data_IF_959592537517
#
_entry.id   IF_959592537517
#
_cell.length_a   1.000
_cell.length_b   1.000
_cell.length_c   1.000
_cell.angle_alpha   90.00
_cell.angle_beta   90.00
_cell.angle_gamma   90.00
#
_symmetry.space_group_name_H-M   'P 1'
#
loop_
_entity.id
_entity.type
_entity.pdbx_description
1 polymer ?
#
# COMPACT_ATOMS: atom_id res chain seq x y z
N UNK A 1 65.81 24.45 -61.02
CA UNK A 1 66.61 24.23 -59.63
C UNK A 1 65.53 25.07 -58.87
N UNK A 2 64.96 24.42 -58.13
CA UNK A 2 64.12 24.79 -56.75
C UNK A 2 62.79 25.43 -56.77
N UNK A 3 61.50 24.89 -56.01
CA UNK A 3 61.18 25.46 -55.00
C UNK A 3 59.94 25.20 -55.10
N UNK A 4 59.54 24.30 -54.26
CA UNK A 4 58.50 24.20 -53.42
C UNK A 4 57.23 25.54 -52.47
N UNK A 5 55.95 25.56 -52.70
CA UNK A 5 55.90 27.00 -51.71
C UNK A 5 54.14 26.84 -51.59
N UNK A 6 54.05 26.34 -50.80
CA UNK A 6 52.32 26.27 -49.88
C UNK A 6 51.55 27.76 -49.73
N UNK A 7 50.38 28.09 -49.70
CA UNK A 7 49.88 28.96 -48.90
C UNK A 7 48.33 29.08 -49.76
N UNK A 8 47.07 28.40 -48.91
CA UNK A 8 46.47 28.92 -48.09
C UNK A 8 45.19 30.17 -48.74
N UNK A 9 44.09 29.93 -47.96
CA UNK A 9 43.22 31.36 -47.55
C UNK A 9 42.04 31.26 -48.48
N UNK A 10 40.88 31.40 -48.27
CA UNK A 10 39.82 30.77 -47.42
C UNK A 10 38.02 31.60 -48.16
N UNK A 11 37.27 30.41 -47.56
CA UNK A 11 35.83 31.32 -47.33
C UNK A 11 34.72 31.00 -47.85
N UNK A 12 33.71 31.27 -47.19
CA UNK A 12 31.97 31.36 -47.89
C UNK A 12 30.77 30.47 -48.23
N UNK A 13 30.36 30.20 -47.00
CA UNK A 13 28.81 29.98 -46.95
C UNK A 13 28.17 29.94 -47.64
N UNK A 14 27.09 29.05 -48.00
CA UNK A 14 25.69 29.16 -48.17
C UNK A 14 24.52 28.10 -48.06
N UNK A 15 23.25 28.53 -46.81
CA UNK A 15 22.38 27.26 -47.18
C UNK A 15 21.04 28.57 -47.13
N UNK A 16 19.74 28.16 -47.82
CA UNK A 16 18.83 28.23 -47.14
C UNK A 16 17.54 27.27 -47.73
N UNK A 17 16.97 26.83 -46.84
CA UNK A 17 14.83 26.65 -47.01
C UNK A 17 14.60 26.12 -48.45
N UNK A 18 13.35 25.64 -48.20
CA UNK A 18 12.20 25.58 -47.68
C UNK A 18 10.42 24.78 -47.95
N UNK A 19 9.91 24.41 -48.08
CA UNK A 19 8.75 24.39 -47.98
C UNK A 19 7.68 23.62 -49.79
N UNK A 20 6.65 22.94 -49.92
CA UNK A 20 5.74 21.82 -48.70
C UNK A 20 4.81 21.45 -49.72
N UNK A 21 3.98 20.57 -48.89
CA UNK A 21 2.39 20.40 -49.23
C UNK A 21 1.83 18.89 -49.77
N UNK A 22 1.61 17.97 -49.63
CA UNK A 22 0.44 17.15 -48.80
C UNK A 22 -0.30 16.87 -50.23
N UNK A 23 -0.52 15.74 -50.53
CA UNK A 23 -2.01 15.25 -50.62
C UNK A 23 -2.60 13.58 -50.61
N UNK A 24 -3.31 13.16 -49.52
CA UNK A 24 -3.95 11.94 -48.76
C UNK A 24 -4.33 10.97 -50.44
N UNK A 25 -4.84 9.69 -50.17
CA UNK A 25 -5.76 9.03 -50.14
C UNK A 25 -5.17 7.44 -49.82
N UNK A 26 -6.30 6.69 -49.08
CA UNK A 26 -6.04 5.56 -48.45
C UNK A 26 -6.24 4.02 -49.16
N UNK A 27 -6.37 3.10 -48.47
CA UNK A 27 -6.49 1.82 -48.94
C UNK A 27 -5.52 1.36 -49.55
N UNK A 28 -4.78 0.63 -48.72
CA UNK A 28 -3.73 -1.32 -48.60
C UNK A 28 -4.09 -1.54 -47.23
N UNK A 29 -5.03 -1.50 -46.41
CA UNK A 29 -5.74 -2.96 -45.62
C UNK A 29 -6.20 -3.99 -46.83
N UNK A 30 -6.22 -5.02 -46.50
CA UNK A 30 -6.62 -6.29 -47.22
C UNK A 30 -5.44 -6.62 -48.14
N UNK A 31 -4.30 -7.48 -47.88
CA UNK A 31 -4.07 -8.43 -48.32
C UNK A 31 -2.73 -9.25 -48.17
N UNK A 32 -2.43 -9.91 -47.45
CA UNK A 32 -2.84 -11.60 -46.98
C UNK A 32 -2.89 -12.08 -45.57
N UNK A 33 -4.38 -12.28 -44.83
CA UNK A 33 -4.06 -12.89 -44.06
C UNK A 33 -4.15 -14.34 -44.19
N UNK A 34 -2.65 -14.79 -43.70
CA UNK A 34 -2.31 -16.03 -43.49
C UNK A 34 -1.23 -16.36 -42.05
N UNK A 35 -2.40 -16.25 -41.37
CA UNK A 35 -1.95 -16.52 -40.00
C UNK A 35 -2.00 -17.99 -40.74
N UNK A 36 -1.10 -19.52 -39.98
CA UNK A 36 -1.50 -20.39 -39.83
C UNK A 36 -2.14 -20.52 -38.43
N UNK A 37 -3.16 -21.08 -38.54
CA UNK A 37 -4.11 -21.13 -36.85
C UNK A 37 -3.08 -22.96 -36.63
N UNK A 38 -1.99 -22.32 -35.96
CA UNK A 38 -1.48 -23.47 -35.26
C UNK A 38 -1.94 -23.91 -34.44
N UNK A 39 -2.54 -25.47 -34.76
CA UNK A 39 -3.74 -26.27 -35.11
C UNK A 39 -3.39 -26.48 -33.21
N UNK A 40 -4.18 -26.09 -32.28
CA UNK A 40 -3.62 -26.44 -30.48
C UNK A 40 -3.82 -28.34 -30.64
N UNK A 41 -2.93 -28.36 -30.96
CA UNK A 41 -2.60 -29.73 -30.87
C UNK A 41 -2.76 -30.57 -29.40
N UNK A 42 -4.17 -30.82 -28.69
CA UNK A 42 -4.52 -31.49 -27.64
C UNK A 42 -3.58 -32.33 -26.76
N UNK A 43 -2.07 -32.90 -27.59
CA UNK A 43 -1.15 -33.54 -27.19
C UNK A 43 -0.02 -32.74 -26.50
N UNK A 44 -0.16 -31.43 -27.01
CA UNK A 44 1.34 -30.73 -26.84
C UNK A 44 1.34 -30.66 -25.17
N UNK A 45 2.84 -30.40 -24.74
CA UNK A 45 3.09 -30.16 -23.38
C UNK A 45 2.83 -29.08 -22.95
N UNK A 46 2.61 -27.81 -23.75
CA UNK A 46 2.27 -26.83 -23.63
C UNK A 46 0.96 -26.68 -22.66
N UNK A 47 0.23 -27.39 -23.63
CA UNK A 47 -1.47 -27.37 -22.79
C UNK A 47 -1.66 -28.41 -21.60
N UNK A 48 -0.57 -29.43 -21.48
CA UNK A 48 -0.30 -30.24 -20.64
C UNK A 48 0.03 -29.64 -19.61
N UNK A 49 1.17 -28.42 -19.49
CA UNK A 49 1.81 -27.81 -18.60
C UNK A 49 0.39 -26.77 -18.12
N UNK A 50 -0.51 -26.14 -18.67
CA UNK A 50 -1.64 -25.02 -18.31
C UNK A 50 -2.46 -26.23 -17.41
N UNK A 51 -3.05 -27.28 -18.00
CA UNK A 51 -3.87 -28.47 -17.56
C UNK A 51 -3.54 -29.08 -15.90
N UNK A 52 -2.02 -29.15 -15.76
CA UNK A 52 -1.48 -30.10 -14.77
C UNK A 52 -1.82 -28.87 -13.43
N UNK A 53 -0.60 -29.73 -12.30
CA UNK A 53 -0.46 -28.95 -10.73
C UNK A 53 -0.15 -28.28 -10.76
N UNK A 54 0.77 -27.62 -11.89
CA UNK A 54 1.74 -26.66 -11.32
C UNK A 54 0.93 -25.21 -11.70
N UNK A 55 -0.04 -24.69 -11.19
CA UNK A 55 -0.93 -23.37 -11.96
C UNK A 55 -0.23 -22.53 -11.34
N UNK A 56 0.71 -22.32 -10.24
CA UNK A 56 1.43 -20.91 -10.42
C UNK A 56 2.49 -21.01 -11.84
N UNK A 57 3.62 -21.25 -11.66
CA UNK A 57 4.40 -21.55 -13.32
C UNK A 57 3.26 -20.93 -14.42
N UNK A 58 2.21 -21.54 -14.38
CA UNK A 58 1.18 -21.36 -15.60
C UNK A 58 0.98 -20.06 -15.65
N UNK A 59 0.02 -19.85 -15.08
CA UNK A 59 -0.07 -18.07 -13.90
C UNK A 59 1.07 -17.02 -14.56
N UNK A 60 2.61 -17.59 -14.17
CA UNK A 60 3.44 -16.75 -14.65
C UNK A 60 3.80 -16.49 -15.98
N UNK A 61 3.94 -17.89 -16.91
CA UNK A 61 3.73 -17.94 -18.10
C UNK A 61 2.68 -16.80 -18.94
N UNK A 62 1.36 -17.01 -18.46
CA UNK A 62 0.85 -16.02 -19.34
C UNK A 62 0.88 -14.42 -18.60
N UNK A 63 1.13 -14.66 -17.36
CA UNK A 63 1.77 -12.59 -17.10
C UNK A 63 2.83 -12.60 -17.92
N UNK A 64 3.87 -13.66 -18.15
CA UNK A 64 5.24 -13.20 -19.18
C UNK A 64 4.90 -12.97 -20.62
N UNK A 65 3.88 -13.41 -21.28
CA UNK A 65 3.05 -13.04 -22.40
C UNK A 65 4.12 -14.37 -23.20
N UNK A 66 4.49 -15.07 -22.64
CA UNK A 66 5.78 -16.46 -23.29
C UNK A 66 4.76 -17.26 -24.25
N UNK A 67 3.92 -17.60 -24.20
CA UNK A 67 3.23 -18.63 -24.74
C UNK A 67 3.37 -18.62 -26.13
N UNK A 68 3.14 -17.59 -26.63
CA UNK A 68 3.84 -17.72 -28.39
C UNK A 68 5.46 -18.05 -28.71
N UNK A 69 5.93 -17.61 -27.71
CA UNK A 69 7.37 -18.15 -27.90
C UNK A 69 7.71 -19.36 -27.30
N UNK A 70 7.04 -20.13 -26.68
CA UNK A 70 6.92 -21.40 -26.41
C UNK A 70 6.89 -22.22 -27.81
N UNK A 71 5.42 -21.80 -28.30
CA UNK A 71 4.74 -22.22 -29.16
C UNK A 71 5.62 -22.48 -30.25
N UNK A 72 6.64 -21.74 -30.61
CA UNK A 72 7.25 -21.68 -31.57
C UNK A 72 8.94 -22.65 -31.13
N UNK A 73 9.30 -22.62 -29.92
CA UNK A 73 10.36 -23.19 -29.67
C UNK A 73 9.94 -24.86 -29.61
N UNK A 74 8.57 -25.38 -29.49
CA UNK A 74 8.30 -26.48 -29.00
C UNK A 74 8.37 -27.00 -30.49
N UNK A 75 7.56 -26.39 -31.80
CA UNK A 75 7.59 -26.37 -32.89
C UNK A 75 8.66 -27.06 -33.83
N UNK A 76 9.84 -26.47 -33.10
CA UNK A 76 11.35 -26.53 -33.78
C UNK A 76 12.04 -28.01 -33.06
N UNK A 77 12.27 -27.55 -31.98
CA UNK A 77 12.70 -28.85 -30.59
C UNK A 77 11.91 -29.45 -29.45
N UNK A 78 11.82 -30.61 -29.84
CA UNK A 78 11.95 -31.25 -28.41
C UNK A 78 12.09 -30.77 -26.91
N UNK A 79 11.11 -30.43 -25.84
CA UNK A 79 11.60 -29.47 -24.68
C UNK A 79 11.78 -30.23 -23.75
N UNK A 80 12.47 -29.44 -22.71
CA UNK A 80 12.15 -30.27 -21.16
C UNK A 80 11.88 -29.15 -20.24
N UNK A 81 10.89 -29.26 -19.72
CA UNK A 81 10.48 -28.14 -18.35
C UNK A 81 10.84 -28.28 -17.16
N UNK A 82 11.32 -27.45 -16.66
CA UNK A 82 11.76 -28.07 -15.03
C UNK A 82 10.47 -27.42 -14.39
N UNK A 83 9.61 -27.35 -13.63
CA UNK A 83 8.40 -26.59 -13.10
C UNK A 83 8.45 -26.91 -11.83
N UNK A 84 8.80 -25.51 -11.02
CA UNK A 84 8.72 -25.58 -9.79
C UNK A 84 7.38 -25.88 -8.90
N UNK A 85 7.68 -26.86 -7.66
CA UNK A 85 5.88 -26.93 -6.93
C UNK A 85 5.37 -25.32 -6.42
N UNK A 86 4.08 -25.32 -6.95
CA UNK A 86 3.30 -24.38 -6.20
C UNK A 86 4.08 -23.70 -4.47
N UNK A 87 4.48 -24.50 -3.70
CA UNK A 87 4.72 -24.10 -2.32
C UNK A 87 6.09 -23.46 -2.46
N UNK A 88 6.64 -23.74 -3.50
CA UNK A 88 8.13 -23.34 -3.87
C UNK A 88 7.92 -21.52 -4.09
N UNK A 89 6.70 -21.84 -4.75
CA UNK A 89 6.40 -19.93 -5.64
C UNK A 89 6.21 -18.99 -4.39
N UNK A 90 4.66 -19.90 -3.67
CA UNK A 90 4.56 -19.30 -2.40
C UNK A 90 5.24 -19.03 -1.31
N UNK A 91 6.19 -19.97 -0.68
CA UNK A 91 6.42 -19.84 0.80
C UNK A 91 7.80 -19.64 0.68
N UNK A 92 8.65 -20.47 -0.39
CA UNK A 92 9.96 -20.03 -0.22
C UNK A 92 10.51 -19.32 -1.11
N UNK A 93 9.82 -18.54 -1.71
CA UNK A 93 10.50 -17.37 -2.26
C UNK A 93 10.31 -15.78 -1.30
N UNK A 94 11.20 -15.02 -1.36
CA UNK A 94 11.39 -13.70 -1.20
C UNK A 94 10.01 -12.78 -1.38
N UNK A 95 9.17 -12.05 -0.50
CA UNK A 95 8.32 -11.69 -1.00
C UNK A 95 9.01 -10.53 -1.59
N UNK A 96 9.83 -10.08 -1.42
CA UNK A 96 10.30 -8.48 -2.08
C UNK A 96 10.71 -9.38 -3.39
N UNK A 97 11.36 -10.45 -3.66
CA UNK A 97 11.37 -10.70 -4.95
C UNK A 97 10.62 -11.36 -5.58
N UNK A 98 9.53 -11.51 -5.21
CA UNK A 98 8.40 -12.26 -5.70
C UNK A 98 7.76 -10.55 -6.44
N UNK A 99 7.37 -9.82 -5.54
CA UNK A 99 6.87 -8.47 -6.27
C UNK A 99 7.31 -7.97 -6.88
N UNK A 100 8.68 -7.75 -7.11
CA UNK A 100 9.57 -7.53 -7.83
C UNK A 100 9.80 -8.04 -9.38
N UNK A 101 9.60 -9.18 -9.21
CA UNK A 101 9.36 -10.05 -10.60
C UNK A 101 7.85 -9.85 -11.06
N UNK A 102 6.81 -9.67 -10.60
CA UNK A 102 5.56 -9.32 -10.72
C UNK A 102 4.95 -7.56 -11.39
N UNK A 103 5.79 -6.75 -11.17
CA UNK A 103 6.45 -5.38 -11.20
C UNK A 103 6.16 -5.20 -12.97
N UNK A 104 5.16 -5.24 -13.68
CA UNK A 104 4.93 -4.69 -15.25
C UNK A 104 6.23 -4.22 -15.88
N UNK A 105 7.49 -3.36 -15.30
CA UNK A 105 8.55 -2.76 -15.68
C UNK A 105 9.42 -3.94 -15.80
N UNK A 106 9.72 -4.92 -15.03
CA UNK A 106 10.70 -6.64 -14.78
C UNK A 106 9.97 -7.41 -15.72
N UNK A 107 9.03 -7.24 -16.39
CA UNK A 107 8.69 -8.51 -17.45
C UNK A 107 9.86 -8.96 -17.92
N UNK A 108 11.11 -8.30 -18.60
CA UNK A 108 11.84 -8.54 -18.73
C UNK A 108 12.55 -10.03 -17.80
N UNK A 109 12.63 -9.74 -16.82
CA UNK A 109 13.65 -10.43 -16.18
C UNK A 109 12.86 -11.94 -15.58
N UNK A 110 11.41 -11.35 -15.41
CA UNK A 110 10.53 -12.45 -15.38
C UNK A 110 10.38 -13.45 -16.46
N UNK A 111 10.50 -13.13 -18.02
CA UNK A 111 10.58 -14.20 -19.20
C UNK A 111 12.35 -14.99 -18.71
N UNK A 112 13.10 -14.12 -18.67
CA UNK A 112 14.40 -14.56 -18.42
C UNK A 112 14.50 -15.80 -17.38
N UNK A 113 13.53 -15.65 -16.52
CA UNK A 113 13.39 -16.53 -15.31
C UNK A 113 13.05 -17.62 -15.70
N UNK A 114 11.65 -17.65 -16.30
CA UNK A 114 10.87 -19.12 -16.68
C UNK A 114 11.43 -19.21 -18.00
N UNK A 115 12.18 -18.98 -19.28
CA UNK A 115 12.78 -19.70 -19.96
C UNK A 115 14.13 -19.76 -19.57
N UNK A 116 14.92 -19.92 -18.09
CA UNK A 116 15.93 -20.35 -17.22
C UNK A 116 15.21 -21.28 -16.72
N UNK A 117 13.84 -22.24 -17.14
CA UNK A 117 13.17 -23.56 -16.72
C UNK A 117 13.05 -24.87 -17.42
N UNK A 118 13.35 -23.92 -18.72
CA UNK A 118 13.14 -24.78 -20.22
C UNK A 118 14.46 -24.68 -20.59
N UNK A 119 14.88 -26.02 -21.39
CA UNK A 119 16.30 -26.61 -22.37
C UNK A 119 15.00 -27.18 -23.36
N UNK A 120 16.02 -26.43 -24.95
CA UNK A 120 15.59 -27.35 -25.59
C UNK A 120 16.03 -28.58 -26.39
N UNK A 121 16.03 -29.17 -25.44
CA UNK A 121 16.14 -30.57 -25.56
C UNK A 121 15.52 -32.31 -24.55
N UNK A 122 15.40 -32.56 -24.99
CA UNK A 122 14.18 -33.86 -24.77
C UNK A 122 15.42 -35.01 -23.27
N UNK A 123 15.41 -34.06 -22.04
CA UNK A 123 16.23 -35.39 -21.06
C UNK A 123 14.83 -35.82 -20.14
N UNK A 124 14.79 -37.09 -20.82
CA UNK A 124 13.99 -37.97 -19.64
C UNK A 124 14.66 -38.72 -18.47
N UNK A 125 13.94 -39.76 -17.71
CA UNK A 125 14.71 -39.95 -16.77
C UNK A 125 15.79 -41.22 -16.70
N UNK A 126 15.93 -41.81 -18.23
CA UNK A 126 16.73 -42.35 -18.32
C UNK A 126 17.66 -42.16 -18.89
N UNK A 127 17.82 -40.91 -19.39
CA UNK A 127 19.04 -40.19 -20.05
C UNK A 127 19.26 -38.83 -19.30
N UNK A 128 19.56 -39.03 -18.07
CA UNK A 128 19.65 -38.06 -17.08
C UNK A 128 21.23 -38.26 -16.79
N UNK A 129 22.23 -37.39 -16.79
CA UNK A 129 23.32 -37.39 -16.44
C UNK A 129 24.20 -37.61 -15.29
N UNK A 130 24.76 -38.75 -15.44
CA UNK A 130 25.75 -39.51 -14.09
C UNK A 130 26.50 -38.13 -13.63
N UNK A 131 27.35 -37.66 -14.43
CA UNK A 131 27.86 -36.52 -13.78
C UNK A 131 27.53 -34.86 -13.78
N UNK A 132 28.21 -34.04 -13.93
CA UNK A 132 27.57 -32.72 -14.35
C UNK A 132 27.62 -32.20 -15.27
N UNK A 133 26.69 -32.11 -15.43
CA UNK A 133 26.56 -31.94 -17.38
C UNK A 133 25.94 -30.33 -17.86
N UNK A 134 26.38 -29.38 -18.54
CA UNK A 134 25.98 -28.26 -18.72
C UNK A 134 25.59 -28.41 -19.95
N UNK A 135 23.91 -27.88 -20.07
CA UNK A 135 22.77 -27.76 -20.86
C UNK A 135 22.58 -26.35 -21.14
N UNK A 136 21.94 -26.08 -22.09
CA UNK A 136 22.17 -24.43 -22.73
C UNK A 136 20.83 -24.23 -22.67
N UNK A 137 19.75 -23.45 -21.79
CA UNK A 137 18.26 -23.30 -21.57
C UNK A 137 17.76 -22.21 -22.66
N UNK A 138 16.76 -22.32 -23.17
CA UNK A 138 16.13 -21.22 -23.67
C UNK A 138 16.51 -19.64 -22.90
N UNK A 139 16.96 -19.54 -22.00
CA UNK A 139 18.13 -18.02 -22.02
C UNK A 139 18.75 -18.47 -22.05
N UNK A 140 19.81 -16.87 -22.44
CA UNK A 140 21.18 -17.14 -22.29
C UNK A 140 21.90 -17.45 -21.14
N UNK A 141 21.52 -18.18 -19.54
CA UNK A 141 21.91 -18.99 -19.12
C UNK A 141 21.96 -20.64 -19.12
N UNK A 142 23.44 -21.17 -19.15
CA UNK A 142 23.41 -22.40 -18.59
C UNK A 142 22.66 -23.20 -17.78
N UNK A 143 22.47 -24.16 -17.30
CA UNK A 143 21.90 -24.70 -16.70
C UNK A 143 22.48 -26.08 -16.44
N UNK A 144 22.89 -26.29 -15.10
CA UNK A 144 24.08 -27.56 -14.37
C UNK A 144 22.81 -28.99 -14.39
N UNK A 145 22.98 -29.88 -14.96
CA UNK A 145 22.20 -31.47 -14.16
C UNK A 145 23.59 -32.50 -14.16
N UNK A 146 22.90 -32.37 -12.74
CA UNK A 146 24.08 -33.67 -11.66
C UNK A 146 23.06 -34.79 -11.05
N UNK A 147 24.23 -35.89 -10.72
CA UNK A 147 23.48 -36.59 -9.68
C UNK A 147 24.19 -37.19 -8.37
N UNK A 148 23.80 -36.89 -7.41
CA UNK A 148 24.30 -36.58 -5.96
C UNK A 148 23.92 -38.07 -5.26
N UNK A 149 24.74 -38.72 -5.06
CA UNK A 149 24.30 -40.21 -3.98
C UNK A 149 22.81 -40.06 -4.20
N UNK A 150 22.03 -40.48 -5.19
CA UNK A 150 20.89 -40.58 -5.54
C UNK A 150 19.88 -39.84 -5.97
N UNK A 151 20.37 -38.71 -5.52
CA UNK A 151 19.56 -37.69 -5.72
C UNK A 151 20.32 -36.62 -6.67
N UNK A 152 18.54 -36.53 -8.14
CA UNK A 152 18.76 -35.63 -9.02
C UNK A 152 18.59 -34.20 -8.58
N UNK A 153 20.07 -33.54 -9.16
CA UNK A 153 19.86 -32.13 -9.18
C UNK A 153 19.72 -31.19 -10.25
N UNK A 154 18.93 -30.10 -11.05
CA UNK A 154 18.92 -29.32 -11.34
C UNK A 154 19.31 -27.63 -10.76
N UNK A 155 20.92 -27.38 -11.49
CA UNK A 155 21.16 -26.42 -11.07
C UNK A 155 21.20 -26.29 -8.86
N UNK A 156 20.51 -25.89 -8.63
CA UNK A 156 20.74 -25.82 -7.25
C UNK A 156 19.35 -26.35 -6.49
N UNK A 157 18.35 -26.77 -7.62
CA UNK A 157 16.91 -27.08 -7.12
C UNK A 157 16.67 -28.71 -7.16
N UNK A 158 16.26 -29.33 -6.31
CA UNK A 158 16.53 -30.86 -6.54
C UNK A 158 14.99 -31.61 -6.95
N UNK A 159 15.60 -32.25 -7.70
CA UNK A 159 14.31 -32.91 -8.63
C UNK A 159 13.07 -33.57 -7.19
N UNK A 160 12.45 -33.27 -7.66
CA UNK A 160 11.30 -34.22 -6.90
C UNK A 160 10.19 -35.18 -7.36
N UNK A 161 9.94 -34.85 -8.64
CA UNK A 161 9.25 -35.88 -9.50
C UNK A 161 9.84 -35.47 -11.42
N UNK A 162 10.12 -36.57 -11.70
CA UNK A 162 10.79 -36.99 -12.77
C UNK A 162 9.98 -37.58 -14.07
N UNK A 163 9.92 -37.28 -15.14
CA UNK A 163 8.60 -37.67 -15.95
C UNK A 163 7.35 -37.63 -15.44
N UNK A 164 7.27 -36.27 -14.90
CA UNK A 164 5.87 -36.06 -14.21
C UNK A 164 4.55 -36.17 -15.35
N UNK A 165 4.88 -35.25 -16.17
CA UNK A 165 4.14 -35.37 -17.61
C UNK A 165 5.33 -35.53 -18.69
N UNK A 166 4.47 -36.71 -19.68
CA UNK A 166 5.55 -37.00 -20.75
C UNK A 166 4.53 -36.68 -21.89
N UNK A 167 4.52 -36.33 -23.23
CA UNK A 167 4.34 -35.69 -24.07
C UNK A 167 5.72 -35.99 -25.33
N UNK A 168 4.85 -35.99 -26.76
CA UNK A 168 5.71 -36.09 -27.87
C UNK A 168 6.76 -34.80 -28.29
N UNK A 169 6.40 -34.10 -27.78
CA UNK A 169 7.13 -32.95 -27.71
C UNK A 169 7.63 -31.98 -26.98
N UNK A 170 7.89 -32.91 -25.98
CA UNK A 170 8.42 -32.54 -24.80
C UNK A 170 8.01 -33.68 -23.32
N UNK A 171 9.11 -33.05 -22.03
CA UNK A 171 8.80 -33.35 -20.79
C UNK A 171 8.76 -32.32 -19.97
N UNK A 172 8.12 -32.34 -18.60
CA UNK A 172 7.64 -31.78 -17.22
C UNK A 172 8.41 -32.69 -16.21
N UNK A 173 9.12 -32.02 -15.53
CA UNK A 173 9.46 -32.49 -14.48
C UNK A 173 9.88 -31.09 -13.53
N UNK A 174 8.95 -31.99 -11.84
CA UNK A 174 8.73 -31.21 -10.77
C UNK A 174 10.48 -30.82 -9.92
N UNK A 175 10.74 -29.74 -9.87
CA UNK A 175 11.92 -29.32 -9.11
C UNK A 175 11.03 -28.89 -7.94
N UNK A 176 11.91 -29.22 -6.97
CA UNK A 176 11.64 -28.71 -5.31
C UNK A 176 11.85 -26.91 -4.98
N UNK A 177 12.43 -26.36 -6.18
CA UNK A 177 12.79 -25.09 -5.82
C UNK A 177 12.82 -24.17 -7.22
N UNK A 178 12.57 -23.00 -7.31
CA UNK A 178 12.78 -21.71 -8.47
C UNK A 178 14.15 -21.76 -8.84
N UNK A 179 14.39 -22.22 -10.17
CA UNK A 179 15.87 -21.86 -10.65
C UNK A 179 16.13 -20.51 -11.13
N UNK A 180 17.01 -19.68 -10.21
CA UNK A 180 17.12 -18.32 -10.21
C UNK A 180 18.67 -17.46 -10.73
N UNK A 181 18.28 -17.15 -12.29
CA UNK A 181 19.20 -17.11 -13.43
C UNK A 181 20.13 -15.80 -12.41
N UNK A 182 21.61 -15.73 -12.53
CA UNK A 182 22.38 -14.71 -12.07
C UNK A 182 21.93 -13.36 -12.37
N UNK A 183 21.66 -13.15 -13.62
CA UNK A 183 21.54 -12.31 -13.90
C UNK A 183 20.16 -11.52 -13.52
N UNK A 184 19.13 -12.24 -13.64
CA UNK A 184 17.58 -11.55 -12.63
C UNK A 184 18.18 -11.69 -11.07
N UNK A 185 19.32 -12.65 -10.38
CA UNK A 185 19.28 -12.21 -8.84
C UNK A 185 20.49 -10.67 -8.84
N UNK A 186 20.72 -10.26 -9.57
CA UNK A 186 21.73 -9.20 -10.16
C UNK A 186 21.34 -8.17 -10.29
N UNK A 187 19.70 -7.92 -11.36
CA UNK A 187 19.14 -7.00 -11.29
C UNK A 187 18.30 -6.97 -10.14
N UNK A 188 17.78 -7.90 -9.33
CA UNK A 188 17.36 -7.81 -7.71
C UNK A 188 17.69 -7.00 -7.13
N UNK A 189 19.19 -7.93 -6.21
CA UNK A 189 20.28 -6.51 -6.23
C UNK A 189 20.39 -5.33 -6.17
N UNK A 190 20.44 -4.77 -7.20
CA UNK A 190 20.94 -3.60 -7.80
C UNK A 190 19.78 -2.41 -7.47
N UNK A 191 18.47 -3.10 -7.76
CA UNK A 191 17.23 -2.48 -7.09
C UNK A 191 17.13 -1.98 -5.59
N UNK A 192 17.20 -3.01 -5.00
CA UNK A 192 16.99 -3.11 -3.93
C UNK A 192 18.44 -2.32 -3.06
N UNK A 193 19.60 -2.15 -4.09
CA UNK A 193 20.80 -1.15 -3.30
C UNK A 193 20.42 -0.11 -4.32
N UNK A 194 20.00 0.30 -4.81
CA UNK A 194 19.17 1.57 -5.35
C UNK A 194 17.87 2.41 -4.43
N UNK A 195 16.94 1.33 -4.00
CA UNK A 195 16.54 1.41 -3.18
C UNK A 195 16.97 2.03 -1.69
N UNK A 196 17.69 1.36 -0.78
CA UNK A 196 18.18 1.89 0.20
C UNK A 196 19.13 2.81 -0.10
N UNK A 197 20.20 3.30 -1.62
CA UNK A 197 20.65 4.73 -1.45
C UNK A 197 19.65 5.48 -1.51
N UNK A 198 18.83 5.54 -2.31
CA UNK A 198 17.52 6.53 -2.22
C UNK A 198 16.71 6.80 -0.83
N UNK A 199 16.93 5.77 -0.02
CA UNK A 199 16.19 5.49 1.53
C UNK A 199 16.96 6.82 2.47
N UNK A 200 18.63 6.36 1.78
CA UNK A 200 19.08 7.50 2.96
C UNK A 200 18.35 9.23 3.11
N UNK A 201 17.98 9.57 4.32
CA UNK A 201 16.93 10.89 5.05
C UNK A 201 17.95 12.05 4.42
N UNK A 202 17.90 12.97 3.63
CA UNK A 202 18.67 13.99 3.33
C UNK A 202 18.74 14.77 4.87
N UNK A 203 19.91 14.39 5.02
CA UNK A 203 19.95 15.20 6.48
C UNK A 203 19.97 17.03 5.70
N UNK A 204 19.58 17.76 6.89
CA UNK A 204 19.82 19.24 6.62
C UNK A 204 21.09 19.45 6.40
N UNK A 205 21.28 20.61 5.49
CA UNK A 205 22.95 21.39 5.67
C UNK A 205 23.50 21.75 6.74
N UNK A 206 24.62 21.37 7.23
CA UNK A 206 25.49 21.36 8.19
C UNK A 206 24.94 22.88 8.90
N UNK A 207 24.90 23.22 9.88
CA UNK A 207 24.22 25.01 10.37
C UNK A 207 25.93 25.26 11.22
N UNK A 208 26.40 26.22 10.06
CA UNK A 208 27.54 27.15 10.72
C UNK A 208 27.42 28.06 11.47
N UNK A 209 27.65 28.16 12.87
CA UNK A 209 27.62 29.38 13.83
C UNK A 209 28.39 30.84 13.44
N UNK A 210 27.68 31.80 12.59
CA UNK A 210 28.49 32.83 11.74
C UNK A 210 29.68 33.49 12.68
N UNK A 211 29.58 33.45 14.00
CA UNK A 211 30.52 34.38 15.15
C UNK A 211 31.68 33.29 15.89
N UNK A 212 31.69 31.90 15.29
CA UNK A 212 32.78 30.92 15.73
C UNK A 212 33.08 30.21 14.37
N UNK A 213 32.66 30.47 12.93
CA UNK A 213 32.82 29.65 11.93
C UNK A 213 32.78 28.15 12.32
N UNK A 214 32.22 27.73 13.60
CA UNK A 214 32.14 26.37 13.51
C UNK A 214 31.05 25.58 12.98
N UNK A 215 31.08 24.35 12.82
CA UNK A 215 30.09 23.65 12.21
C UNK A 215 29.16 23.68 13.70
N UNK A 216 27.48 23.75 14.18
CA UNK A 216 27.08 23.29 15.00
C UNK A 216 26.68 22.11 15.48
N UNK A 217 27.05 21.32 16.33
CA UNK A 217 26.83 19.90 16.65
C UNK A 217 25.72 19.77 16.61
N UNK A 218 24.80 18.68 15.87
CA UNK A 218 23.42 18.25 15.87
C UNK A 218 22.86 17.86 17.13
N UNK A 219 22.02 18.07 17.64
CA UNK A 219 21.04 18.31 18.50
C UNK A 219 20.53 16.40 18.61
N UNK A 220 21.20 16.16 19.87
CA UNK A 220 20.86 14.49 19.90
C UNK A 220 19.25 14.26 19.93
N UNK A 221 19.56 12.90 19.13
CA UNK A 221 17.97 12.49 18.94
C UNK A 221 17.24 12.39 20.34
N UNK A 222 15.71 13.10 20.18
CA UNK A 222 14.97 13.18 21.11
C UNK A 222 14.16 12.16 20.83
N UNK A 223 13.78 11.73 22.09
CA UNK A 223 13.31 10.49 22.59
C UNK A 223 11.56 10.65 21.71
N UNK A 224 10.66 9.55 21.12
CA UNK A 224 9.40 9.76 20.69
C UNK A 224 8.91 9.92 22.22
N UNK A 225 8.56 10.70 21.61
CA UNK A 225 6.94 11.05 23.05
C UNK A 225 7.21 12.31 23.93
N UNK A 226 8.43 13.15 23.86
CA UNK A 226 8.82 13.93 24.49
C UNK A 226 8.18 15.37 23.75
N UNK A 227 7.99 16.32 24.85
CA UNK A 227 7.62 17.20 24.54
C UNK A 227 8.30 18.26 23.85
N UNK A 228 7.66 19.21 22.15
CA UNK A 228 8.43 19.90 21.90
C UNK A 228 9.37 20.75 22.34
N UNK A 229 10.51 20.80 22.02
CA UNK A 229 11.82 21.54 22.81
C UNK A 229 11.63 23.17 22.37
N UNK A 230 10.35 23.94 22.31
CA UNK A 230 10.14 24.79 21.83
C UNK A 230 8.74 25.14 22.51
N UNK A 231 8.11 26.07 23.41
CA UNK A 231 6.37 25.91 23.54
C UNK A 231 5.74 26.69 22.27
N UNK A 232 4.80 26.18 22.30
CA UNK A 232 3.95 26.40 20.99
C UNK A 232 3.54 27.65 20.98
N UNK A 233 3.70 28.71 22.27
CA UNK A 233 3.60 30.08 22.19
C UNK A 233 4.83 30.68 20.71
N UNK A 234 5.74 30.11 20.76
CA UNK A 234 7.13 30.94 20.41
C UNK A 234 6.88 30.65 18.56
N UNK A 235 6.06 29.33 18.24
CA UNK A 235 5.53 28.97 17.00
C UNK A 235 4.38 29.65 16.15
N UNK A 236 3.72 30.31 17.38
CA UNK A 236 2.44 30.97 17.40
C UNK A 236 3.22 32.40 17.01
N UNK A 237 3.83 33.08 17.91
CA UNK A 237 4.08 34.13 17.62
C UNK A 237 4.10 35.17 16.39
N UNK A 238 3.12 36.30 16.34
CA UNK A 238 3.34 36.63 14.56
C UNK A 238 4.84 37.43 14.43
N UNK A 239 5.61 36.56 14.45
CA UNK A 239 7.20 36.70 13.87
C UNK A 239 6.95 38.48 13.11
N UNK A 240 8.27 38.87 13.24
CA UNK A 240 8.61 40.13 12.77
C UNK A 240 7.61 40.08 11.07
N UNK A 241 6.83 40.82 10.76
CA UNK A 241 6.52 40.81 9.15
C UNK A 241 7.69 41.24 8.52
N UNK A 242 9.06 41.10 8.59
CA UNK A 242 9.86 41.42 7.83
C UNK A 242 11.00 40.38 7.37
N UNK A 243 10.29 39.03 8.02
CA UNK A 243 11.05 37.83 7.05
C UNK A 243 10.26 37.76 5.41
N UNK A 244 11.67 38.19 4.60
CA UNK A 244 10.86 37.94 3.01
C UNK A 244 10.03 37.16 3.28
N UNK A 245 9.02 37.26 2.04
CA UNK A 245 8.07 35.72 1.83
C UNK A 245 9.29 34.33 1.61
N UNK A 246 8.99 33.10 2.20
CA UNK A 246 9.71 32.06 2.17
C UNK A 246 10.20 32.08 0.69
N UNK A 247 12.02 31.89 0.38
CA UNK A 247 12.18 32.23 -0.90
C UNK A 247 11.73 30.49 -1.71
N UNK A 248 10.70 31.08 -2.64
CA UNK A 248 10.45 29.69 -3.69
C UNK A 248 11.62 28.69 -3.17
N UNK A 249 11.23 27.25 -2.61
CA UNK A 249 11.99 26.26 -2.52
C UNK A 249 12.40 25.53 -3.98
N UNK A 250 13.66 25.41 -4.11
CA UNK A 250 13.71 24.55 -5.50
C UNK A 250 12.96 24.04 -6.11
N UNK A 251 12.04 24.47 -6.97
CA UNK A 251 10.99 23.81 -7.59
C UNK A 251 11.85 23.43 -8.62
N UNK A 252 11.46 21.78 -8.97
CA UNK A 252 11.35 21.40 -10.25
C UNK A 252 10.27 21.90 -11.39
N UNK A 253 10.37 21.47 -12.42
CA UNK A 253 9.33 22.83 -13.72
C UNK A 253 7.73 22.44 -13.16
N UNK A 254 7.31 21.43 -12.20
CA UNK A 254 5.94 21.77 -11.87
C UNK A 254 6.33 20.88 -10.62
N UNK A 255 5.86 21.29 -9.40
CA UNK A 255 4.84 21.00 -8.25
C UNK A 255 4.43 22.06 -6.84
N UNK A 256 3.88 23.33 -7.13
CA UNK A 256 3.02 23.66 -6.71
C UNK A 256 2.09 22.57 -6.36
N UNK A 257 1.49 21.98 -4.89
CA UNK A 257 0.39 21.29 -4.94
C UNK A 257 -0.66 21.74 -4.45
N UNK A 258 -1.16 22.53 -5.91
CA UNK A 258 -2.07 22.46 -5.51
C UNK A 258 -3.67 22.10 -5.04
N UNK A 259 -3.93 22.22 -3.92
CA UNK A 259 -4.68 21.77 -2.55
C UNK A 259 -6.43 22.26 -3.05
N UNK A 260 -6.55 23.43 -3.80
CA UNK A 260 -7.68 23.89 -4.13
C UNK A 260 -8.37 23.24 -5.69
N UNK A 261 -7.35 22.78 -6.17
CA UNK A 261 -8.08 21.71 -7.29
C UNK A 261 -7.99 20.36 -6.83
N UNK A 262 -7.43 20.05 -5.74
CA UNK A 262 -7.93 18.64 -5.52
C UNK A 262 -9.42 18.57 -4.73
N UNK A 263 -9.49 19.66 -4.21
CA UNK A 263 -10.98 19.63 -3.18
C UNK A 263 -11.95 19.97 -4.13
N UNK A 264 -11.55 20.88 -5.54
CA UNK A 264 -12.53 20.79 -6.68
C UNK A 264 -12.99 19.39 -7.48
N UNK A 265 -11.71 18.42 -7.46
CA UNK A 265 -12.08 17.05 -7.90
C UNK A 265 -12.81 16.07 -6.70
N UNK A 266 -12.33 16.45 -5.89
CA UNK A 266 -13.22 15.57 -4.71
C UNK A 266 -14.78 15.95 -4.74
N UNK A 267 -15.05 17.12 -4.43
CA UNK A 267 -16.30 17.94 -4.80
C UNK A 267 -16.82 17.24 -5.74
N UNK A 268 -16.32 17.26 -7.39
CA UNK A 268 -16.68 16.53 -8.64
C UNK A 268 -17.31 15.52 -8.71
N UNK A 269 -16.38 13.97 -7.81
CA UNK A 269 -16.38 13.39 -7.67
C UNK A 269 -17.61 12.94 -6.75
N UNK A 270 -18.17 13.06 -5.61
CA UNK A 270 -19.44 13.36 -4.79
C UNK A 270 -20.13 13.49 -5.81
N UNK A 271 -20.58 14.21 -6.64
CA UNK A 271 -21.48 14.85 -7.49
C UNK A 271 -21.46 13.41 -9.05
N UNK A 272 -20.63 13.21 -8.70
CA UNK A 272 -20.66 11.78 -9.68
C UNK A 272 -21.04 10.81 -9.41
N UNK A 273 -20.41 10.64 -8.18
CA UNK A 273 -20.61 9.00 -7.10
C UNK A 273 -22.70 9.03 -7.16
N UNK A 274 -23.08 10.20 -6.89
CA UNK A 274 -24.53 10.51 -5.99
C UNK A 274 -24.74 9.77 -5.01
N UNK A 275 -25.89 10.23 -4.52
CA UNK A 275 -25.90 10.18 -3.20
C UNK A 275 -25.42 11.01 -2.07
N UNK A 276 -24.63 11.66 -2.23
CA UNK A 276 -23.93 12.92 -1.81
C UNK A 276 -24.18 14.75 -2.36
N UNK A 277 -24.96 14.45 -2.60
CA UNK A 277 -25.00 16.15 -3.67
C UNK A 277 -25.64 16.97 -2.56
N UNK A 278 -26.14 17.01 -1.71
CA UNK A 278 -26.44 17.56 -0.47
C UNK A 278 -25.60 18.30 0.34
N UNK A 279 -23.92 17.36 0.51
CA UNK A 279 -22.64 17.55 1.11
C UNK A 279 -22.30 18.22 -0.01
N UNK A 280 -21.90 18.32 -1.07
CA UNK A 280 -21.65 18.66 -2.43
C UNK A 280 -22.08 19.83 -2.53
N UNK A 281 -23.05 20.41 -2.15
CA UNK A 281 -23.54 21.54 -2.49
C UNK A 281 -23.15 22.54 -1.24
N UNK A 282 -23.50 21.69 -0.34
CA UNK A 282 -22.93 22.48 0.83
C UNK A 282 -21.41 23.23 1.24
N UNK A 283 -20.57 22.24 0.18
CA UNK A 283 -19.18 22.80 0.14
C UNK A 283 -19.30 23.67 -0.70
N UNK A 284 -19.63 23.60 -1.79
CA UNK A 284 -19.78 24.82 -2.78
C UNK A 284 -20.17 25.87 -2.21
N UNK A 285 -21.62 25.81 -1.44
CA UNK A 285 -22.19 27.65 -1.23
C UNK A 285 -21.20 27.47 -0.04
N UNK A 286 -20.33 27.00 1.25
CA UNK A 286 -19.69 27.18 1.65
C UNK A 286 -18.22 27.50 1.40
N UNK A 287 -17.98 28.57 0.14
CA UNK A 287 -16.78 28.61 -0.08
C UNK A 287 -15.68 29.12 0.98
N UNK A 288 -15.56 29.54 1.73
CA UNK A 288 -14.68 29.66 3.12
C UNK A 288 -14.06 28.44 2.97
N UNK A 289 -15.04 27.11 3.68
CA UNK A 289 -14.59 25.67 4.06
C UNK A 289 -14.25 25.16 2.77
N UNK A 290 -14.35 25.38 1.61
CA UNK A 290 -13.46 24.61 0.49
C UNK A 290 -12.34 25.14 0.17
N UNK A 291 -11.92 26.40 0.77
CA UNK A 291 -10.73 27.60 0.29
C UNK A 291 -9.99 26.85 1.65
N UNK A 292 -10.51 26.90 2.63
CA UNK A 292 -9.91 26.39 3.85
C UNK A 292 -9.28 25.01 4.13
N UNK A 293 -9.65 23.92 3.68
CA UNK A 293 -9.64 22.97 3.03
C UNK A 293 -8.31 22.88 2.16
N UNK A 294 -8.59 23.41 0.66
CA UNK A 294 -7.94 23.43 -0.13
C UNK A 294 -6.30 24.34 0.92
N UNK A 295 -6.26 25.11 1.23
CA UNK A 295 -5.16 25.80 1.86
C UNK A 295 -4.40 24.42 2.41
N UNK A 296 -5.30 23.85 3.45
CA UNK A 296 -4.75 22.74 4.58
C UNK A 296 -3.91 21.83 3.99
N UNK A 297 -4.28 21.54 2.67
CA UNK A 297 -4.21 20.40 1.51
C UNK A 297 -3.17 20.66 0.60
N UNK A 298 -2.59 21.94 0.82
CA UNK A 298 -1.44 22.76 0.21
C UNK A 298 -0.32 22.92 1.23
N UNK A 299 -0.68 23.13 2.32
CA UNK A 299 0.44 23.40 2.99
C UNK A 299 0.74 21.53 3.67
N UNK A 300 0.33 21.10 3.05
CA UNK A 300 0.35 19.73 3.56
C UNK A 300 0.14 18.68 4.45
N UNK A 301 -1.30 19.03 4.74
CA UNK A 301 -1.79 18.09 6.13
C UNK A 301 -3.00 17.01 5.28
N UNK A 302 -2.96 16.26 5.49
CA UNK A 302 -3.94 15.15 5.44
C UNK A 302 -5.23 15.14 5.61
N UNK A 303 -6.15 15.18 5.03
CA UNK A 303 -8.02 15.00 5.76
C UNK A 303 -8.46 13.83 5.61
N UNK A 304 -9.29 13.30 6.07
CA UNK A 304 -10.55 11.80 6.13
C UNK A 304 -11.69 13.09 6.21
N UNK A 305 -12.71 12.94 5.25
CA UNK A 305 -13.85 13.30 5.22
C UNK A 305 -14.95 12.26 5.42
N UNK A 306 -16.19 11.93 6.33
CA UNK A 306 -16.96 11.06 6.56
C UNK A 306 -17.82 12.03 5.92
N UNK A 307 -18.43 11.53 4.83
CA UNK A 307 -19.48 12.37 4.09
C UNK A 307 -20.88 12.16 4.15
N UNK A 308 -21.85 12.00 4.88
CA UNK A 308 -23.21 11.54 5.00
C UNK A 308 -24.09 11.33 3.85
N UNK A 309 -24.65 10.54 3.72
CA UNK A 309 -26.14 10.20 2.29
C UNK A 309 -27.10 11.41 2.43
N UNK A 310 -27.49 11.66 1.43
CA UNK A 310 -28.72 12.22 1.05
C UNK A 310 -29.60 12.29 1.91
N UNK A 311 -29.75 10.81 2.07
CA UNK A 311 -31.09 10.40 3.03
C UNK A 311 -30.63 10.59 4.33
N UNK A 312 -29.91 10.89 4.86
CA UNK A 312 -29.36 11.05 6.36
C UNK A 312 -29.68 12.98 6.39
N UNK A 313 -29.13 13.68 5.58
CA UNK A 313 -28.98 15.17 5.07
C UNK A 313 -30.52 15.00 5.42
N UNK A 314 -31.58 14.57 4.61
CA UNK A 314 -32.80 15.33 4.35
C UNK A 314 -33.67 14.49 5.92
N UNK A 315 -32.93 14.01 6.65
CA UNK A 315 -33.75 13.50 8.01
C UNK A 315 -33.25 14.44 9.01
N UNK A 316 -32.38 15.59 8.63
CA UNK A 316 -32.10 16.62 9.42
C UNK A 316 -33.35 17.72 9.47
N UNK A 317 -33.53 17.70 10.93
CA UNK A 317 -35.06 19.17 10.57
C UNK A 317 -34.27 20.27 10.32
N UNK A 318 -35.16 21.02 9.65
CA UNK A 318 -35.02 22.45 8.94
C UNK A 318 -35.01 23.32 10.20
N UNK A 319 -35.14 23.24 11.21
CA UNK A 319 -34.37 24.28 12.19
C UNK A 319 -33.02 23.89 12.86
N UNK A 320 -32.42 22.55 12.44
CA UNK A 320 -31.37 22.62 12.86
C UNK A 320 -30.22 23.25 11.88
N UNK A 321 -30.81 23.31 10.33
CA UNK A 321 -29.77 23.77 9.49
C UNK A 321 -30.34 25.50 9.71
N UNK A 322 -31.36 25.92 9.97
CA UNK A 322 -31.70 27.08 10.32
C UNK A 322 -30.81 28.16 10.71
N UNK A 323 -30.35 27.43 11.70
CA UNK A 323 -28.88 28.93 12.32
C UNK A 323 -28.07 29.14 11.37
N UNK A 324 -27.83 30.39 11.68
CA UNK A 324 -26.29 30.99 11.05
C UNK A 324 -25.43 30.27 11.20
N UNK A 325 -24.52 29.32 10.26
CA UNK A 325 -23.09 28.95 10.88
C UNK A 325 -23.15 27.46 11.37
N UNK A 326 -24.76 26.95 11.38
CA UNK A 326 -25.05 25.34 12.22
C UNK A 326 -24.33 24.49 10.64
N UNK A 327 -24.56 24.40 9.51
CA UNK A 327 -24.11 23.76 8.56
C UNK A 327 -23.12 23.67 8.28
N UNK A 328 -21.98 24.74 8.62
CA UNK A 328 -20.50 24.82 8.71
C UNK A 328 -20.07 24.24 9.80
N UNK A 329 -20.31 24.23 10.92
CA UNK A 329 -20.12 23.93 12.45
C UNK A 329 -20.45 21.72 12.06
N UNK A 330 -21.18 21.61 11.35
CA UNK A 330 -21.70 20.41 11.26
C UNK A 330 -20.56 19.64 10.90
N UNK A 331 -20.31 20.51 9.09
CA UNK A 331 -19.08 19.62 8.06
C UNK A 331 -17.89 19.70 8.78
N UNK A 332 -17.39 20.47 9.80
CA UNK A 332 -16.30 20.18 10.85
C UNK A 332 -15.88 19.46 11.64
N UNK A 333 -17.08 18.89 11.93
CA UNK A 333 -17.13 18.01 13.15
C UNK A 333 -17.10 16.50 11.93
N UNK A 334 -17.56 16.45 10.68
CA UNK A 334 -17.39 15.55 9.52
C UNK A 334 -15.86 15.26 8.96
N UNK A 335 -15.26 16.20 9.48
CA UNK A 335 -13.59 16.44 8.78
C UNK A 335 -12.57 15.84 10.05
N UNK A 336 -11.79 14.77 9.60
CA UNK A 336 -10.67 14.48 11.08
C UNK A 336 -9.53 14.69 9.92
N UNK A 337 -8.62 15.03 10.59
CA UNK A 337 -7.46 15.98 10.27
C UNK A 337 -6.23 14.43 10.47
N UNK A 338 -7.04 13.31 9.83
CA UNK A 338 -5.82 11.98 10.15
C UNK A 338 -5.93 11.54 8.02
N UNK A 339 -5.11 11.11 7.57
CA UNK A 339 -5.29 10.15 6.44
C UNK A 339 -5.86 8.98 7.07
N UNK A 340 -7.48 8.30 6.67
CA UNK A 340 -7.82 7.09 7.31
C UNK A 340 -8.60 6.68 6.24
N UNK A 341 -7.86 5.24 5.47
CA UNK A 341 -8.78 4.69 4.40
C UNK A 341 -9.70 3.86 5.18
N UNK A 342 -10.80 3.37 4.41
CA UNK A 342 -11.64 2.12 5.35
C UNK A 342 -11.11 0.76 5.87
N UNK A 343 -9.96 0.44 5.15
CA UNK A 343 -9.06 -0.60 5.67
C UNK A 343 -8.01 -0.22 7.12
N UNK A 344 -7.91 0.60 7.26
CA UNK A 344 -7.29 1.74 8.61
C UNK A 344 -8.12 1.93 9.74
N UNK A 345 -9.43 2.20 9.56
CA UNK A 345 -10.35 2.19 10.36
C UNK A 345 -10.79 0.81 10.80
N UNK A 346 -10.66 -0.18 9.86
CA UNK A 346 -11.44 -1.24 10.41
C UNK A 346 -10.51 -1.93 11.51
N UNK A 347 -9.20 -2.02 10.84
CA UNK A 347 -8.16 -2.63 11.38
C UNK A 347 -7.81 -2.02 13.06
N UNK A 348 -8.24 -0.67 13.06
CA UNK A 348 -7.77 -0.11 14.37
C UNK A 348 -9.14 -0.42 15.01
N UNK A 349 -10.18 -0.19 14.67
CA UNK A 349 -11.03 -0.59 15.68
C UNK A 349 -11.31 -2.11 16.18
N UNK A 350 -11.26 -2.70 15.34
CA UNK A 350 -10.83 -4.35 15.51
C UNK A 350 -9.48 -5.03 16.64
N UNK A 351 -8.63 -3.98 16.48
CA UNK A 351 -7.84 -4.08 17.28
C UNK A 351 -7.72 -3.64 19.18
N UNK A 352 -8.53 -2.03 18.97
CA UNK A 352 -8.29 -1.28 20.35
C UNK A 352 -9.96 -1.33 20.59
N UNK A 353 -10.72 -1.65 19.78
CA UNK A 353 -12.49 -1.79 20.56
C UNK A 353 -12.92 -0.66 20.26
N UNK A 354 -12.49 0.69 20.96
CA UNK A 354 -12.97 1.84 20.73
C UNK A 354 -11.75 3.10 20.62
N UNK A 355 -12.22 3.66 19.42
CA UNK A 355 -11.30 4.65 19.14
C UNK A 355 -11.97 5.87 18.73
N UNK A 356 -10.97 7.26 19.13
CA UNK A 356 -11.43 8.50 19.43
C UNK A 356 -10.53 9.17 17.81
N UNK A 357 -11.50 9.88 17.06
CA UNK A 357 -10.46 10.74 16.11
C UNK A 357 -11.09 12.20 16.13
N UNK A 358 -10.00 12.96 16.08
CA UNK A 358 -10.14 14.51 16.24
C UNK A 358 -10.81 15.01 15.00
N UNK A 359 -11.36 15.69 15.35
CA UNK A 359 -11.99 16.44 14.26
C UNK A 359 -11.67 18.06 14.46
N UNK A 360 -11.65 18.70 13.25
CA UNK A 360 -12.22 20.06 12.77
C UNK A 360 -12.43 20.71 13.64
N UNK A 361 -13.61 20.21 14.20
CA UNK A 361 -14.39 21.03 15.38
C UNK A 361 -14.28 20.83 16.33
N UNK A 362 -12.73 21.63 16.54
CA UNK A 362 -12.41 21.45 18.26
C UNK A 362 -13.26 22.23 19.64
N UNK A 363 -14.01 21.33 20.43
CA UNK A 363 -12.75 20.34 21.24
C UNK A 363 -13.22 19.01 20.83
N UNK A 364 -14.27 18.70 19.75
CA UNK A 364 -15.02 17.23 19.55
C UNK A 364 -14.42 16.68 19.38
N UNK A 365 -14.13 14.91 19.63
CA UNK A 365 -14.13 13.89 18.50
C UNK A 365 -14.97 13.60 18.44
N UNK A 366 -14.43 12.79 17.12
CA UNK A 366 -15.68 11.26 16.64
C UNK A 366 -15.30 10.06 17.17
N UNK A 367 -16.29 9.12 17.91
CA UNK A 367 -15.99 7.70 18.52
C UNK A 367 -16.21 6.66 17.14
N UNK A 368 -15.11 6.03 16.58
CA UNK A 368 -15.37 4.97 15.93
C UNK A 368 -15.29 3.27 16.96
N UNK A 369 -16.30 2.81 16.73
CA UNK A 369 -16.72 1.48 17.23
C UNK A 369 -16.65 0.22 16.23
N UNK A 370 -16.67 -1.14 16.53
CA UNK A 370 -17.32 -1.80 15.83
C UNK A 370 -18.50 -2.00 15.66
N UNK A 371 -19.21 -2.63 15.04
CA UNK A 371 -20.50 -2.86 15.33
C UNK A 371 -21.46 -3.70 13.81
N UNK A 372 -21.62 -5.02 14.11
CA UNK A 372 -22.63 -5.46 12.94
C UNK A 372 -21.49 -6.08 11.52
N UNK A 373 -20.00 -6.12 11.94
CA UNK A 373 -19.26 -6.25 11.14
C UNK A 373 -18.95 -5.04 10.15
N UNK A 374 -19.27 -3.94 10.66
CA UNK A 374 -19.07 -2.19 9.75
C UNK A 374 -17.99 -1.32 10.96
N UNK A 375 -17.95 -0.43 10.41
CA UNK A 375 -17.34 0.53 11.21
C UNK A 375 -18.44 1.49 11.83
N UNK A 376 -18.74 1.35 12.72
CA UNK A 376 -19.65 2.47 13.63
C UNK A 376 -19.12 3.79 13.97
N UNK A 377 -19.45 5.08 13.92
CA UNK A 377 -19.20 6.70 14.13
C UNK A 377 -20.23 7.22 15.35
N UNK A 378 -19.98 7.47 16.09
CA UNK A 378 -20.33 8.67 16.95
C UNK A 378 -20.62 7.93 18.51
N UNK A 379 -20.91 8.57 19.21
CA UNK A 379 -21.56 7.78 20.86
C UNK A 379 -22.95 8.23 21.15
N UNK A 380 -23.26 7.34 21.42
CA UNK A 380 -25.19 7.61 21.70
C UNK A 380 -25.88 7.28 21.13
N UNK A 381 -27.37 8.24 20.71
CA UNK A 381 -28.40 7.86 19.79
C UNK A 381 -27.96 8.32 17.93
N UNK A 382 -27.59 8.88 18.09
CA UNK A 382 -27.28 9.81 16.50
C UNK A 382 -25.68 8.98 16.69
N UNK A 383 -25.81 8.26 15.57
CA UNK A 383 -24.74 7.03 14.97
C UNK A 383 -24.53 6.93 13.87
N UNK A 384 -23.49 6.29 13.32
CA UNK A 384 -23.82 6.44 11.26
C UNK A 384 -22.81 5.12 11.74
N UNK A 385 -23.32 4.47 10.32
CA UNK A 385 -22.63 2.96 10.06
C UNK A 385 -21.86 3.61 8.67
N UNK A 386 -20.49 3.22 8.78
CA UNK A 386 -19.68 3.20 7.21
C UNK A 386 -20.59 2.54 6.53
N UNK A 387 -20.67 2.87 5.02
CA UNK A 387 -21.91 1.99 4.08
C UNK A 387 -21.10 2.35 2.41
N UNK A 388 -20.48 3.33 2.54
CA UNK A 388 -20.03 3.81 1.23
C UNK A 388 -18.44 3.76 1.36
N UNK A 389 -17.52 2.90 1.42
CA UNK A 389 -16.14 2.99 1.54
C UNK A 389 -15.14 3.94 0.87
N UNK A 390 -14.28 4.27 0.89
CA UNK A 390 -13.32 5.09 -0.07
C UNK A 390 -13.99 5.46 -0.93
N UNK A 391 -14.49 6.30 -1.39
CA UNK A 391 -15.66 6.92 -1.80
C UNK A 391 -14.14 7.83 -3.18
N UNK A 392 -13.64 8.39 -2.35
CA UNK A 392 -12.37 9.46 -3.30
C UNK A 392 -11.10 8.90 -2.56
N UNK A 393 -9.92 8.74 -3.12
CA UNK A 393 -8.79 8.36 -2.83
C UNK A 393 -7.54 9.71 -3.66
N UNK A 394 -6.67 9.98 -2.84
CA UNK A 394 -6.51 11.15 -3.42
C UNK A 394 -4.75 10.91 -2.32
N UNK A 395 -4.52 10.09 -1.72
CA UNK A 395 -2.89 9.80 -0.28
C UNK A 395 -3.22 11.25 0.47
N UNK A 396 -3.50 12.23 0.18
CA UNK A 396 -4.11 13.59 1.14
C UNK A 396 -5.47 13.81 1.61
N UNK A 397 -6.32 13.59 0.48
CA UNK A 397 -7.58 13.49 1.30
C UNK A 397 -8.67 12.27 0.78
N UNK A 398 -9.15 11.33 1.86
CA UNK A 398 -9.85 10.32 1.59
C UNK A 398 -11.20 10.72 1.99
N UNK A 399 -12.25 10.04 1.41
CA UNK A 399 -13.86 10.14 1.73
C UNK A 399 -14.21 8.87 1.90
N UNK A 400 -14.84 9.02 3.40
CA UNK A 400 -15.77 7.53 3.58
C UNK A 400 -17.36 8.10 4.00
N UNK A 401 -17.86 7.61 2.91
CA UNK A 401 -19.66 7.78 2.97
C UNK A 401 -20.28 6.52 4.52
N UNK A 402 -21.09 8.04 4.93
CA UNK A 402 -21.68 7.40 6.40
C UNK A 402 -23.31 7.39 6.41
N UNK A 403 -23.95 6.49 6.31
CA UNK A 403 -25.82 6.30 6.21
C UNK A 403 -26.49 7.63 7.25
N UNK A 404 -25.67 8.39 8.16
CA UNK A 404 -25.93 8.84 8.82
C UNK A 404 -25.07 10.78 9.17
N UNK A 405 -26.24 11.57 9.90
CA UNK A 405 -25.08 12.72 10.45
C UNK A 405 -24.77 13.05 11.65
N UNK A 406 -23.55 12.63 11.97
CA UNK A 406 -23.07 13.14 13.17
C UNK A 406 -23.05 14.28 13.70
N UNK A 407 -23.28 14.27 15.16
CA UNK A 407 -23.08 15.49 16.10
C UNK A 407 -22.63 15.72 17.25
N UNK A 408 -21.86 16.42 17.88
CA UNK A 408 -21.51 16.51 19.25
C UNK A 408 -21.93 16.21 20.13
N UNK A 409 -21.61 15.16 20.94
CA UNK A 409 -22.04 14.44 22.32
C UNK A 409 -21.79 16.24 22.72
N UNK A 410 -23.42 16.51 23.52
CA UNK A 410 -22.52 17.39 24.76
C UNK A 410 -22.29 17.09 26.06
N UNK A 411 -21.57 17.76 26.53
CA UNK A 411 -20.98 16.73 27.81
C UNK A 411 -21.89 16.80 29.26
N UNK A 412 -23.01 17.38 28.69
CA UNK A 412 -24.61 17.03 29.76
C UNK A 412 -24.68 16.13 29.60
N UNK A 413 -25.09 14.70 28.40
CA UNK A 413 -25.68 14.19 28.62
C UNK A 413 -24.71 12.70 28.93
N UNK A 414 -23.30 13.26 28.98
CA UNK A 414 -22.88 11.90 29.95
C UNK A 414 -23.04 11.54 31.37
N UNK A 415 -23.43 12.59 32.47
CA UNK A 415 -23.89 12.38 33.40
C UNK A 415 -25.06 11.92 33.86
N UNK A 416 -26.20 12.05 33.00
CA UNK A 416 -27.26 11.26 32.84
C UNK A 416 -27.48 9.51 32.55
N UNK A 417 -26.32 9.63 31.50
CA UNK A 417 -26.67 8.07 31.14
C UNK A 417 -25.32 6.97 32.12
N UNK A 418 -24.77 7.53 32.91
CA UNK A 418 -23.75 6.80 33.94
C UNK A 418 -24.90 6.10 34.95
N UNK A 419 -26.25 7.08 35.12
CA UNK A 419 -27.23 6.52 36.19
C UNK A 419 -28.32 5.42 35.83
N UNK A 420 -28.46 5.24 34.73
CA UNK A 420 -29.68 4.02 34.03
C UNK A 420 -28.95 3.17 34.11
N UNK A 421 -28.07 2.94 33.20
CA UNK A 421 -27.11 1.33 33.54
C UNK A 421 -27.02 0.74 34.38
N UNK A 422 -27.03 1.14 35.05
CA UNK A 422 -27.39 0.57 36.60
C UNK A 422 -28.37 -0.33 37.36
N UNK A 423 -29.42 -0.27 36.48
CA UNK A 423 -30.94 -0.43 37.10
C UNK A 423 -31.57 -1.04 35.62
N UNK A 424 -31.48 -2.22 35.57
CA UNK A 424 -31.81 -3.54 34.65
C UNK A 424 -30.84 -4.63 34.41
N UNK A 425 -30.63 -5.26 35.45
CA UNK A 425 -30.84 -6.78 35.84
C UNK A 425 -31.08 -7.31 36.89
N UNK A 426 -32.33 -8.58 36.78
CA UNK A 426 -32.47 -9.25 37.61
C UNK A 426 -34.03 -10.33 36.65
N UNK A 427 -34.35 -11.05 36.06
CA UNK A 427 -33.41 -12.83 36.84
C UNK A 427 -33.18 -13.53 36.12
N UNK A 428 -31.99 -14.52 36.48
CA UNK A 428 -32.18 -15.69 35.91
C UNK A 428 -31.82 -16.51 37.36
N UNK A 429 -33.04 -17.60 37.27
CA UNK A 429 -32.26 -18.35 38.78
C UNK A 429 -31.70 -19.97 38.14
N UNK A 430 -30.72 -19.95 39.40
CA UNK A 430 -30.00 -20.68 39.51
C UNK A 430 -30.27 -21.49 41.23
N UNK A 431 -30.21 -22.63 41.24
CA UNK A 431 -30.61 -23.66 42.55
C UNK A 431 -29.60 -23.51 43.41
N UNK A 432 -29.79 -23.02 44.26
CA UNK A 432 -28.87 -23.21 45.44
C UNK A 432 -28.80 -24.69 46.66
N UNK A 433 -27.39 -25.17 46.73
CA UNK A 433 -26.89 -26.14 47.17
C UNK A 433 -26.48 -25.64 48.32
N UNK A 434 -26.85 -25.26 49.22
CA UNK A 434 -26.37 -24.65 50.92
C UNK A 434 -25.09 -25.76 51.54
N UNK A 435 -23.97 -24.97 51.90
CA UNK A 435 -23.05 -25.44 53.06
C UNK A 435 -22.71 -24.53 53.98
N UNK A 436 -22.75 -24.01 54.85
CA UNK A 436 -22.82 -23.43 55.91
C UNK A 436 -20.81 -22.82 56.23
N UNK A 437 -20.76 -21.89 56.39
CA UNK A 437 -19.93 -21.48 57.73
C UNK A 437 -19.09 -20.58 57.61
N UNK A 438 -19.12 -19.05 59.00
CA UNK A 438 -18.38 -17.88 59.11
C UNK A 438 -17.84 -16.48 58.20
N UNK A 439 -18.27 -15.83 58.20
CA UNK A 439 -18.69 -14.71 59.19
C UNK A 439 -17.44 -14.55 60.46
N UNK A 440 -16.29 -14.10 60.39
CA UNK A 440 -15.87 -13.29 61.31
C UNK A 440 -14.34 -13.04 60.96
N UNK A 441 -13.85 -11.87 60.69
CA UNK A 441 -12.36 -11.33 60.64
C UNK A 441 -11.74 -10.91 59.04
N UNK A 442 -12.47 -10.22 58.40
CA UNK A 442 -11.55 -8.91 57.90
C UNK A 442 -11.79 -7.88 58.32
N UNK A 443 -11.70 -7.39 59.16
CA UNK A 443 -11.70 -5.79 59.52
C UNK A 443 -10.53 -5.70 60.84
N UNK A 444 -9.49 -5.74 59.99
CA UNK A 444 -8.55 -5.55 60.65
C UNK A 444 -7.09 -4.97 60.24
N UNK A 445 -7.30 -4.12 58.91
CA UNK A 445 -6.18 -3.07 58.70
C UNK A 445 -6.65 -2.19 57.80
N UNK A 446 -7.42 -1.13 58.83
CA UNK A 446 -7.36 0.42 58.65
C UNK A 446 -7.69 0.53 60.49
N UNK A 447 -6.88 0.84 61.47
CA UNK A 447 -6.47 1.01 62.08
C UNK A 447 -5.48 1.49 63.49
N UNK A 448 -4.10 1.64 62.84
CA UNK A 448 -2.73 1.93 63.80
C UNK A 448 -2.57 3.30 63.33
N UNK A 449 -3.49 4.48 63.98
CA UNK A 449 -2.82 5.69 63.71
C UNK A 449 -2.32 5.82 65.30
N UNK A 450 -1.07 6.15 65.40
CA UNK A 450 -0.32 6.49 66.37
C UNK A 450 -0.55 5.35 68.08
N UNK A 451 0.93 5.60 67.96
CA UNK A 451 1.72 4.62 68.97
C UNK A 451 0.74 4.45 70.22
N UNK A 452 0.57 2.71 70.46
CA UNK A 452 1.57 1.74 71.62
C UNK A 452 1.40 0.25 71.14
N UNK A 453 2.58 -0.43 71.62
CA UNK A 453 2.46 -1.57 71.94
C UNK A 453 2.47 -2.64 70.83
N UNK A 454 3.51 -2.50 70.02
CA UNK A 454 4.20 -3.96 70.16
C UNK A 454 3.36 -5.44 70.04
N UNK A 455 3.77 -5.89 68.72
CA UNK A 455 4.46 -7.11 68.32
C UNK A 455 3.82 -8.54 68.83
N UNK A 456 2.74 -9.00 67.69
CA UNK A 456 2.71 -10.36 67.37
C UNK A 456 3.08 -10.65 65.79
N UNK A 457 3.78 -11.81 65.66
CA UNK A 457 4.71 -12.21 64.55
C UNK A 457 3.75 -13.42 63.55
N UNK A 458 3.63 -13.27 62.31
CA UNK A 458 3.10 -14.26 61.51
C UNK A 458 2.33 -15.17 61.84
N UNK A 459 0.96 -15.18 60.37
CA UNK A 459 0.07 -16.39 60.14
C UNK A 459 0.54 -16.89 58.37
N UNK A 460 0.43 -18.46 58.62
CA UNK A 460 1.18 -19.13 57.32
C UNK A 460 0.01 -18.77 56.83
N UNK A 461 0.59 -19.18 55.08
CA UNK A 461 0.20 -20.09 54.08
C UNK A 461 -1.11 -21.07 54.20
N UNK A 462 -2.36 -20.73 53.41
CA UNK A 462 -2.47 -21.22 51.88
C UNK A 462 -3.61 -20.56 51.13
#
# INVERSE_FOLDING_TARGET
>A
MASAKTHLTFFFLLLPLLTTTTATVAAAAAALIGKPTAQINSNSVLVALLDSRYTELSELVEKALLLQTLEQAVSVHNITIFAPRNEALERDLDPEFKLFLLEPRNLRSLQRLLLHHIVPTRIGGSRWPNETTRHNTLSEHPLHLSNSESVKLVGSAKLVREDDVVRNDGIIHGIGRLLIPKSVQQEFNTRRSLRAILAVKPEGAPEVDPRTNRLKKPAPPVRPGSDPVLPIYSAMAPGPSLAPAPAPGPGGPHHHFDGESQVKDFIQTLLQYGGYNEMADILVNLTNLATEMGKLVSEGYVLTVLAPNDEAMAKLTTDQLAEPGAPEKIMYYHIVPEYQTEESMYNAVRRFGKIQYDTLHVPHKVVAQEADGSVKFGDGEETAYLFDPDIYIDGRISVQGIDGVLFPSSPVDRSLKMTESAKTIDHVKLVAKARRGKLLEVACRVLVSIGQDSKFTKCHQI
#
